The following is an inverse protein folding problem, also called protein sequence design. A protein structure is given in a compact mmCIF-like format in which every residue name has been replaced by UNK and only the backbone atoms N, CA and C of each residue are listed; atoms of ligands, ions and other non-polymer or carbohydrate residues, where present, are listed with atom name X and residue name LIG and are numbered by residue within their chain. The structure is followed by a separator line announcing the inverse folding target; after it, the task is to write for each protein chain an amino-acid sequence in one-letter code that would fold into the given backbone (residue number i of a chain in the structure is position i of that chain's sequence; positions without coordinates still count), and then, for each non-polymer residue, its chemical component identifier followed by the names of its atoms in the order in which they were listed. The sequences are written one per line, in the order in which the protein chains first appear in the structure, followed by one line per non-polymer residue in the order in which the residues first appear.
data_IF_612035195761
#
_entry.id   IF_612035195761
#
_cell.length_a   1.000
_cell.length_b   1.000
_cell.length_c   1.000
_cell.angle_alpha   90.00
_cell.angle_beta   90.00
_cell.angle_gamma   90.00
#
_symmetry.space_group_name_H-M   'P 1'
#
loop_
_entity.id
_entity.type
_entity.pdbx_description
1 polymer ?
#
# COMPACT_ATOMS: atom_id res chain seq x y z
N UNK A 1 -8.72 31.29 -9.24
CA UNK A 1 -7.43 29.67 -9.49
C UNK A 1 -8.69 28.78 -9.76
N UNK A 2 -8.28 28.60 -10.87
CA UNK A 2 -9.52 27.22 -11.62
C UNK A 2 -8.57 26.28 -11.91
N UNK A 3 -8.38 25.44 -10.83
CA UNK A 3 -7.62 24.39 -11.70
C UNK A 3 -7.46 23.23 -10.55
N UNK A 4 -8.57 22.82 -10.65
CA UNK A 4 -9.09 21.45 -9.59
C UNK A 4 -9.13 20.45 -10.57
N UNK A 5 -8.81 19.69 -11.54
CA UNK A 5 -9.03 18.82 -11.95
C UNK A 5 -8.26 17.72 -11.20
N UNK A 6 -8.49 16.72 -10.28
CA UNK A 6 -7.52 15.70 -9.52
C UNK A 6 -7.77 14.61 -10.56
N UNK A 7 -7.80 14.27 -11.37
CA UNK A 7 -7.28 12.79 -11.73
C UNK A 7 -7.38 12.06 -11.10
N UNK A 8 -8.05 10.86 -10.94
CA UNK A 8 -8.72 10.11 -10.06
C UNK A 8 -7.87 9.17 -9.29
N UNK A 9 -6.45 9.40 -9.82
CA UNK A 9 -4.99 8.54 -8.84
C UNK A 9 -5.08 8.61 -7.29
N UNK A 10 -5.42 9.42 -6.39
CA UNK A 10 -5.34 9.49 -5.20
C UNK A 10 -6.50 8.51 -4.40
N UNK A 11 -7.61 7.79 -5.08
CA UNK A 11 -8.38 6.84 -4.69
C UNK A 11 -8.22 5.40 -4.05
N UNK A 12 -6.70 5.19 -5.13
CA UNK A 12 -6.61 3.59 -4.66
C UNK A 12 -5.50 4.01 -3.39
N UNK A 13 -4.71 4.55 -3.82
CA UNK A 13 -3.47 5.19 -2.27
C UNK A 13 -4.66 5.26 -0.79
N UNK A 14 -5.22 6.44 -0.79
CA UNK A 14 -6.17 6.53 0.30
C UNK A 14 -6.84 5.36 0.44
N UNK A 15 -7.34 4.74 -0.29
CA UNK A 15 -7.77 3.54 -0.17
C UNK A 15 -7.17 2.11 0.49
N UNK A 16 -6.12 1.75 -0.12
CA UNK A 16 -5.06 1.07 0.84
C UNK A 16 -4.24 1.24 1.89
N UNK A 17 -4.11 2.78 1.91
CA UNK A 17 -3.43 3.27 3.46
C UNK A 17 -4.22 3.57 4.24
N UNK A 18 -5.78 4.30 4.38
CA UNK A 18 -6.91 4.90 5.17
C UNK A 18 -7.70 3.78 5.03
N UNK A 19 -7.83 3.54 3.65
CA UNK A 19 -9.52 2.84 3.58
C UNK A 19 -9.49 1.31 4.07
N UNK A 20 -10.71 0.72 3.52
CA UNK A 20 -11.02 -0.67 3.57
C UNK A 20 -10.06 -1.75 3.29
N UNK A 21 -8.77 -0.80 2.22
CA UNK A 21 -7.87 -2.10 1.69
C UNK A 21 -6.59 -1.84 2.68
N UNK A 22 -6.53 -1.14 3.84
CA UNK A 22 -5.60 -0.78 4.97
C UNK A 22 -6.34 -1.87 5.86
N UNK A 23 -7.40 -1.92 6.14
CA UNK A 23 -8.07 -2.71 7.38
C UNK A 23 -8.26 -4.72 6.91
N UNK A 24 -7.80 -4.42 5.01
CA UNK A 24 -7.92 -6.47 4.73
C UNK A 24 -6.25 -6.04 5.38
N UNK A 25 -5.13 -5.11 4.82
CA UNK A 25 -4.03 -5.76 5.08
C UNK A 25 -3.25 -5.82 6.08
N UNK A 26 -4.18 -4.78 7.14
CA UNK A 26 -3.77 -4.69 8.78
C UNK A 26 -2.55 -4.30 8.84
N UNK A 27 -2.16 -2.65 8.32
CA UNK A 27 -0.36 -2.69 8.57
C UNK A 27 -0.12 -2.77 10.22
N UNK A 28 0.96 -3.50 10.36
CA UNK A 28 1.79 -3.41 11.52
C UNK A 28 1.48 -4.98 11.82
N UNK A 29 0.81 -6.36 11.14
CA UNK A 29 0.81 -7.31 11.28
C UNK A 29 1.54 -7.92 10.71
N UNK A 30 2.30 -8.97 11.15
CA UNK A 30 3.24 -10.11 10.36
C UNK A 30 2.71 -10.09 8.72
N UNK A 31 3.20 -10.24 7.61
CA UNK A 31 3.04 -10.59 6.22
C UNK A 31 2.02 -9.59 5.71
N UNK A 32 1.64 -8.08 6.44
CA UNK A 32 1.33 -7.48 5.58
C UNK A 32 1.06 -6.98 4.26
N UNK A 33 2.95 -7.04 4.10
CA UNK A 33 3.24 -6.72 2.54
C UNK A 33 2.56 -7.54 1.66
N UNK A 34 3.13 -9.19 2.07
CA UNK A 34 2.77 -9.70 1.45
C UNK A 34 1.29 -9.96 1.38
N UNK A 35 0.32 -9.95 2.02
CA UNK A 35 -1.17 -9.62 1.75
C UNK A 35 -1.62 -8.41 0.64
N UNK A 36 -0.66 -6.91 1.18
CA UNK A 36 -0.78 -6.43 0.07
C UNK A 36 -0.25 -6.33 -1.68
N UNK A 37 0.90 -7.07 -1.83
CA UNK A 37 1.24 -7.64 -3.25
C UNK A 37 0.49 -8.08 -3.39
N UNK A 38 -0.05 -9.18 -2.96
CA UNK A 38 -1.04 -10.64 -3.03
C UNK A 38 -2.30 -9.40 -3.96
N UNK A 39 -2.74 -8.46 -3.61
CA UNK A 39 -4.02 -7.98 -3.88
C UNK A 39 -3.90 -7.17 -4.80
N UNK A 40 -2.45 -6.21 -4.99
CA UNK A 40 -2.14 -5.78 -6.29
C UNK A 40 -1.52 -6.15 -7.17
N UNK A 41 -1.49 -7.09 -7.07
CA UNK A 41 -0.46 -8.57 -8.43
C UNK A 41 -1.57 -8.46 -9.49
N UNK A 42 -2.77 -7.96 -9.25
CA UNK A 42 -3.87 -8.61 -10.00
C UNK A 42 -4.05 -7.54 -10.68
N UNK A 43 -3.73 -6.19 -10.30
CA UNK A 43 -4.35 -4.99 -10.75
C UNK A 43 -3.40 -3.56 -11.32
N UNK A 44 -2.17 -4.24 -10.99
CA UNK A 44 -0.75 -3.43 -11.65
C UNK A 44 0.27 -4.13 -11.95
N UNK A 45 0.45 -5.72 -11.32
CA UNK A 45 1.70 -6.82 -11.86
C UNK A 45 2.55 -6.72 -10.53
N UNK A 46 3.04 -7.82 -10.25
CA UNK A 46 3.98 -7.70 -8.97
C UNK A 46 4.82 -6.78 -9.00
N UNK A 47 5.74 -6.63 -9.72
CA UNK A 47 6.60 -5.98 -10.09
C UNK A 47 6.53 -4.07 -9.39
N UNK A 48 5.61 -3.53 -9.87
CA UNK A 48 4.56 -2.35 -9.46
C UNK A 48 3.78 -2.49 -8.07
N UNK A 49 3.39 -3.85 -8.05
CA UNK A 49 2.81 -4.04 -6.45
C UNK A 49 3.62 -4.13 -4.92
N UNK A 50 5.05 -4.97 -5.59
CA UNK A 50 5.83 -5.08 -5.01
C UNK A 50 6.39 -3.32 -4.12
N UNK A 51 6.51 -2.79 -5.49
CA UNK A 51 7.27 -1.07 -5.07
C UNK A 51 6.51 -0.43 -4.60
N UNK A 52 4.79 -0.50 -4.91
CA UNK A 52 3.69 0.34 -4.30
C UNK A 52 3.72 0.02 -2.55
N UNK A 53 3.64 -1.31 -2.29
CA UNK A 53 2.97 -1.84 -1.23
C UNK A 53 4.62 -1.08 -0.38
N UNK A 54 5.72 -1.45 -0.58
CA UNK A 54 6.65 -1.51 0.02
C UNK A 54 6.80 0.40 0.45
N UNK A 55 6.43 1.04 -0.48
CA UNK A 55 6.33 2.80 -0.07
C UNK A 55 4.93 2.87 0.73
N UNK A 56 4.10 2.17 0.58
CA UNK A 56 2.81 2.25 1.55
C UNK A 56 3.07 1.87 3.17
N UNK A 57 3.79 0.53 2.95
CA UNK A 57 4.17 -0.05 4.64
C UNK A 57 4.74 0.89 5.14
N UNK A 58 5.91 1.45 4.79
CA UNK A 58 7.32 2.55 5.07
C UNK A 58 6.18 3.49 6.09
N UNK A 59 5.01 4.13 5.05
CA UNK A 59 4.52 5.67 4.80
C UNK A 59 3.17 5.05 6.36
N UNK A 60 2.84 3.49 6.47
CA UNK A 60 1.90 3.34 7.47
C UNK A 60 2.77 3.39 9.16
N UNK A 61 3.61 2.07 8.51
CA UNK A 61 4.83 1.43 9.55
C UNK A 61 5.80 1.80 10.21
N UNK A 62 6.36 3.07 9.09
CA UNK A 62 7.12 3.60 9.67
C UNK A 62 9.12 3.20 9.25
N UNK A 63 8.94 1.82 9.01
CA UNK A 63 9.84 0.83 8.42
C UNK A 63 9.56 0.28 7.10
N UNK A 64 10.40 -0.53 6.38
CA UNK A 64 10.28 -1.27 5.23
C UNK A 64 10.09 -2.69 5.14
N UNK A 65 9.22 -3.32 4.45
CA UNK A 65 8.87 -4.54 4.53
C UNK A 65 9.88 -5.65 4.44
N UNK A 66 10.16 -6.46 5.51
CA UNK A 66 11.37 -7.23 5.27
C UNK A 66 12.59 -7.05 6.49
N UNK A 67 12.03 -5.35 6.68
CA UNK A 67 12.99 -5.35 8.11
C UNK A 67 13.14 -6.35 9.43
N UNK A 68 14.55 -6.39 10.09
CA UNK A 68 14.35 -7.10 10.93
C UNK A 68 13.46 -7.01 12.31
N UNK A 69 12.93 -5.99 12.03
CA UNK A 69 11.41 -5.99 13.05
C UNK A 69 10.42 -6.31 12.17
N UNK A 70 9.86 -6.88 11.47
CA UNK A 70 8.97 -7.57 10.65
C UNK A 70 9.28 -9.12 10.60
N UNK A 71 9.56 -9.95 11.89
CA UNK A 71 10.36 -11.24 12.10
C UNK A 71 9.65 -11.99 12.91
#
# INVERSE_FOLDING_TARGET
MADAKPGDDHNLERFWKFGRGAARIRWGTEGDFARCVRQLDEHVGSERAKRICAQWHKDMNGFWPGDKRNR
#
